data_IF_598337786458
#
_entry.id   IF_598337786458
#
_cell.length_a   1.000
_cell.length_b   1.000
_cell.length_c   1.000
_cell.angle_alpha   90.00
_cell.angle_beta   90.00
_cell.angle_gamma   90.00
#
_symmetry.space_group_name_H-M   'P 1'
#
loop_
_entity.id
_entity.type
_entity.pdbx_description
1 polymer ?
#
# COMPACT_ATOMS: atom_id res chain seq x y z
N UNK A 1 40.37 -17.78 -3.25
CA UNK A 1 41.00 -16.86 -4.45
C UNK A 1 40.26 -15.09 -4.25
N UNK A 2 41.38 -14.20 -4.01
CA UNK A 2 41.20 -12.86 -4.32
C UNK A 2 41.04 -12.61 -5.37
N UNK A 3 40.37 -11.03 -5.78
CA UNK A 3 40.06 -10.10 -6.90
C UNK A 3 38.74 -9.65 -5.76
N UNK A 4 39.47 -8.33 -6.08
CA UNK A 4 40.09 -6.73 -6.34
C UNK A 4 38.87 -5.47 -6.89
N UNK A 5 39.31 -4.94 -5.19
CA UNK A 5 38.08 -3.35 -5.54
C UNK A 5 38.73 -2.34 -6.95
N UNK A 6 38.07 -2.48 -7.74
CA UNK A 6 37.99 -0.29 -7.91
C UNK A 6 37.12 0.60 -8.05
N UNK A 7 38.25 1.52 -7.07
CA UNK A 7 37.73 2.73 -6.79
C UNK A 7 37.43 3.63 -8.42
N UNK A 8 36.66 4.44 -8.45
CA UNK A 8 36.84 5.62 -9.50
C UNK A 8 36.50 6.58 -8.80
N UNK A 9 37.42 7.45 -8.34
CA UNK A 9 37.25 8.66 -7.81
C UNK A 9 36.98 9.81 -9.35
N UNK A 10 36.51 10.80 -9.74
CA UNK A 10 35.99 11.61 -10.82
C UNK A 10 36.21 12.81 -9.97
N UNK A 11 37.14 13.67 -9.12
CA UNK A 11 37.22 14.90 -9.12
C UNK A 11 36.63 16.63 -10.17
N UNK A 12 35.98 17.16 -10.11
CA UNK A 12 35.37 18.07 -10.90
C UNK A 12 34.95 19.52 -9.82
N UNK A 13 36.41 20.83 -10.23
CA UNK A 13 36.43 21.64 -9.72
C UNK A 13 35.63 22.64 -10.74
N UNK A 14 34.80 23.47 -10.15
CA UNK A 14 34.35 24.78 -11.31
C UNK A 14 33.94 25.87 -10.29
N UNK A 15 35.37 26.68 -10.64
CA UNK A 15 35.32 28.10 -10.63
C UNK A 15 34.15 29.00 -10.84
N UNK A 16 34.19 29.93 -9.53
CA UNK A 16 32.70 30.79 -9.74
C UNK A 16 33.63 31.80 -10.04
N UNK A 17 33.38 32.68 -10.65
CA UNK A 17 33.78 34.19 -10.78
C UNK A 17 32.44 35.27 -10.76
N UNK A 18 33.05 36.14 -9.80
CA UNK A 18 32.21 37.11 -9.73
C UNK A 18 32.29 38.28 -10.25
N UNK A 19 31.14 39.19 -10.77
CA UNK A 19 30.82 40.09 -11.57
C UNK A 19 29.82 41.46 -10.69
N UNK A 20 30.37 42.40 -9.92
CA UNK A 20 29.52 43.57 -9.39
C UNK A 20 29.46 44.03 -10.31
N UNK A 21 28.07 44.58 -10.96
CA UNK A 21 27.87 45.77 -11.80
C UNK A 21 26.81 46.86 -11.21
N UNK A 22 26.35 47.92 -10.61
CA UNK A 22 25.46 48.80 -9.86
C UNK A 22 25.54 49.81 -10.85
N UNK A 23 24.35 49.86 -11.82
CA UNK A 23 23.82 51.36 -12.52
C UNK A 23 22.55 51.61 -12.16
N UNK A 24 22.65 52.27 -11.61
CA UNK A 24 21.26 53.39 -11.38
C UNK A 24 20.96 54.09 -12.78
N UNK A 25 19.84 54.29 -13.02
CA UNK A 25 18.89 55.82 -14.37
C UNK A 25 18.01 55.14 -14.12
N UNK A 26 16.78 56.20 -13.68
CA UNK A 26 15.34 56.41 -13.88
C UNK A 26 15.36 56.59 -15.42
N UNK A 27 14.55 56.13 -15.73
CA UNK A 27 13.33 56.56 -16.86
C UNK A 27 11.80 56.37 -16.63
N UNK A 28 10.85 56.72 -16.76
CA UNK A 28 9.22 56.70 -17.13
C UNK A 28 9.07 56.25 -18.19
N UNK A 29 8.34 54.63 -18.01
CA UNK A 29 6.70 54.97 -19.25
C UNK A 29 7.39 53.85 -20.46
N UNK A 30 7.06 52.43 -19.76
CA UNK A 30 6.38 51.32 -20.81
C UNK A 30 5.63 50.47 -20.45
N UNK A 31 4.15 50.28 -20.04
CA UNK A 31 3.33 49.59 -20.04
C UNK A 31 4.02 48.28 -20.27
N UNK A 32 4.74 47.20 -20.03
CA UNK A 32 5.00 45.89 -20.41
C UNK A 32 4.14 45.14 -19.49
N UNK A 33 2.67 44.43 -20.32
CA UNK A 33 1.97 43.44 -19.52
C UNK A 33 2.86 42.35 -19.67
N UNK A 34 3.50 41.84 -18.61
CA UNK A 34 4.31 40.82 -17.85
C UNK A 34 3.25 39.93 -17.67
N UNK A 35 2.45 39.09 -18.77
CA UNK A 35 1.18 38.01 -17.85
C UNK A 35 2.93 37.21 -17.34
N UNK A 36 2.49 37.71 -15.69
CA UNK A 36 3.07 36.07 -14.85
C UNK A 36 3.00 34.66 -14.93
N UNK A 37 3.58 34.20 -15.65
CA UNK A 37 2.93 32.54 -15.71
C UNK A 37 2.84 32.16 -14.28
N UNK A 38 1.49 32.25 -13.82
CA UNK A 38 1.35 31.82 -12.74
C UNK A 38 2.30 30.01 -12.31
N UNK A 39 2.74 30.17 -11.43
CA UNK A 39 3.82 28.86 -11.06
C UNK A 39 2.54 28.16 -10.00
N UNK A 40 1.87 27.47 -10.91
CA UNK A 40 0.58 26.87 -9.76
C UNK A 40 1.25 25.60 -9.07
N UNK A 41 1.67 26.13 -7.62
CA UNK A 41 1.83 25.24 -7.08
C UNK A 41 0.89 24.25 -6.42
N UNK A 42 0.35 23.32 -7.17
CA UNK A 42 -0.06 21.89 -6.99
C UNK A 42 -0.23 21.97 -5.71
N UNK A 43 -1.06 22.02 -4.89
CA UNK A 43 -1.09 21.67 -3.03
C UNK A 43 -1.21 20.35 -3.18
N UNK A 44 -0.41 19.51 -2.69
CA UNK A 44 -0.91 18.05 -2.69
C UNK A 44 -1.93 17.90 -1.60
N UNK A 45 -3.31 17.52 -2.02
CA UNK A 45 -4.21 17.70 -0.78
C UNK A 45 -3.45 15.86 -0.17
N UNK A 46 -3.26 16.23 0.91
CA UNK A 46 -2.88 15.18 1.83
C UNK A 46 -4.21 14.76 2.21
N UNK A 47 -4.80 13.43 1.65
CA UNK A 47 -5.88 12.70 2.25
C UNK A 47 -5.71 12.35 3.85
N UNK A 48 -6.31 12.91 4.84
CA UNK A 48 -6.64 12.70 5.96
C UNK A 48 -7.79 11.96 6.57
N UNK A 49 -8.58 11.29 5.62
CA UNK A 49 -9.48 10.46 6.32
C UNK A 49 -8.76 8.74 6.30
N UNK A 50 -9.56 8.98 8.09
CA UNK A 50 -8.72 8.02 8.54
C UNK A 50 -9.01 6.68 7.84
N UNK A 51 -8.04 5.84 7.84
CA UNK A 51 -8.03 4.37 7.62
C UNK A 51 -9.07 3.42 8.16
N UNK A 52 -10.00 2.55 6.91
CA UNK A 52 -10.87 1.72 7.22
C UNK A 52 -10.58 0.66 6.79
N UNK A 53 -11.10 -0.79 7.05
CA UNK A 53 -11.45 -1.70 6.18
C UNK A 53 -12.88 -1.30 5.05
N UNK A 54 -12.68 -1.22 3.68
CA UNK A 54 -13.77 -1.01 3.08
C UNK A 54 -14.83 -2.07 2.07
N UNK A 55 -13.98 -3.26 1.95
CA UNK A 55 -13.92 -4.80 1.60
C UNK A 55 -12.92 -5.69 1.76
N UNK A 56 -13.88 -7.23 1.97
CA UNK A 56 -13.29 -8.44 2.37
C UNK A 56 -13.35 -9.40 1.21
N UNK A 57 -12.67 -9.79 0.78
CA UNK A 57 -12.61 -10.57 -0.70
C UNK A 57 -12.10 -12.12 -0.15
N UNK A 58 -12.67 -13.05 -0.65
CA UNK A 58 -12.03 -14.51 -0.49
C UNK A 58 -11.99 -15.11 -1.70
N UNK A 59 -11.26 -15.88 -1.69
CA UNK A 59 -11.11 -16.95 -3.11
C UNK A 59 -10.14 -17.91 -3.47
N UNK A 60 -9.97 -18.26 -4.58
CA UNK A 60 -8.35 -19.34 -4.50
C UNK A 60 -7.65 -18.48 -5.21
N UNK A 61 -7.60 -17.27 -5.74
CA UNK A 61 -6.44 -16.71 -6.83
C UNK A 61 -6.43 -15.34 -6.34
N UNK A 62 -5.64 -14.77 -6.52
CA UNK A 62 -5.52 -13.14 -6.28
C UNK A 62 -4.38 -12.86 -7.79
N UNK A 63 -5.64 -11.87 -8.56
CA UNK A 63 -5.16 -11.07 -9.71
C UNK A 63 -3.91 -9.95 -9.46
N UNK A 64 -2.97 -9.68 -10.77
CA UNK A 64 -2.19 -8.52 -10.59
C UNK A 64 -2.16 -7.13 -9.74
N UNK A 65 -3.56 -6.73 -9.94
CA UNK A 65 -4.26 -6.09 -8.50
C UNK A 65 -4.46 -6.09 -7.67
N UNK A 66 -4.08 -7.14 -7.05
CA UNK A 66 -4.02 -7.77 -5.66
C UNK A 66 -5.17 -8.26 -4.85
N UNK A 67 -6.39 -7.71 -5.98
CA UNK A 67 -7.85 -8.34 -5.13
C UNK A 67 -8.43 -10.28 -5.65
N UNK A 68 -8.94 -10.56 -5.47
CA UNK A 68 -9.31 -12.06 -5.32
C UNK A 68 -10.04 -12.27 -6.76
N UNK A 69 -9.12 -13.19 -8.14
CA UNK A 69 -9.79 -12.88 -9.37
C UNK A 69 -10.91 -14.00 -9.47
N UNK A 70 -11.24 -14.75 -8.74
CA UNK A 70 -12.91 -16.16 -8.36
C UNK A 70 -13.10 -15.65 -6.67
N UNK A 71 -14.11 -14.76 -6.88
CA UNK A 71 -14.42 -14.87 -5.65
C UNK A 71 -15.24 -15.86 -5.04
N UNK A 72 -15.09 -16.63 -3.88
CA UNK A 72 -15.67 -18.06 -3.63
C UNK A 72 -15.75 -17.78 -2.36
N UNK A 73 -16.93 -18.77 -1.36
CA UNK A 73 -16.41 -19.18 -0.41
C UNK A 73 -16.90 -21.00 -0.18
N UNK A 74 -16.36 -21.54 -0.92
CA UNK A 74 -16.80 -22.68 -1.30
C UNK A 74 -15.21 -23.11 -1.58
N UNK A 75 -14.64 -23.76 -0.70
CA UNK A 75 -13.20 -24.61 -1.61
C UNK A 75 -13.29 -25.97 -1.45
N UNK A 76 -12.18 -26.33 -1.92
CA UNK A 76 -11.99 -27.97 -1.99
C UNK A 76 -11.04 -28.26 -0.89
N UNK A 77 -10.75 -29.58 -0.48
CA UNK A 77 -9.48 -29.80 0.60
C UNK A 77 -8.26 -29.56 0.55
N UNK A 78 -8.08 -29.45 -0.91
CA UNK A 78 -6.58 -29.04 -1.36
C UNK A 78 -6.49 -27.72 -1.73
N UNK A 79 -7.20 -27.08 -1.89
CA UNK A 79 -7.29 -25.25 -2.17
C UNK A 79 -6.42 -24.76 -1.07
N UNK A 80 -5.61 -23.71 -2.15
CA UNK A 80 -5.51 -22.64 -1.26
C UNK A 80 -6.23 -21.61 -0.76
N UNK A 81 -6.80 -21.04 0.54
CA UNK A 81 -7.97 -20.12 0.39
C UNK A 81 -6.93 -18.72 0.51
N UNK A 82 -7.13 -17.42 -0.17
CA UNK A 82 -6.89 -16.41 -0.42
C UNK A 82 -7.99 -15.12 0.40
N UNK A 83 -7.63 -14.11 1.16
CA UNK A 83 -8.51 -12.98 1.51
C UNK A 83 -7.48 -11.70 1.05
N UNK A 84 -8.02 -10.72 0.07
CA UNK A 84 -7.49 -9.75 -0.18
C UNK A 84 -8.36 -8.87 0.87
N UNK A 85 -8.20 -8.13 1.33
CA UNK A 85 -8.71 -6.56 2.69
C UNK A 85 -8.46 -5.41 2.01
N UNK A 86 -9.47 -4.88 1.56
CA UNK A 86 -9.30 -3.67 0.77
C UNK A 86 -9.84 -2.76 2.14
N UNK A 87 -8.92 -1.58 1.65
CA UNK A 87 -8.89 -0.47 2.73
C UNK A 87 -8.69 0.90 2.24
N UNK A 88 -10.16 1.55 2.40
CA UNK A 88 -9.82 3.48 2.04
C UNK A 88 -9.39 4.25 3.17
N UNK A 89 -8.39 5.28 2.77
CA UNK A 89 -8.02 6.05 4.16
C UNK A 89 -6.70 6.38 4.18
N UNK A 90 -6.14 6.83 4.60
CA UNK A 90 -4.77 7.05 4.80
C UNK A 90 -4.58 6.85 6.49
N UNK A 91 -3.88 6.12 6.51
CA UNK A 91 -2.75 5.10 7.91
C UNK A 91 -1.52 5.07 8.29
N UNK A 92 -0.91 5.42 9.12
CA UNK A 92 0.77 5.13 9.31
C UNK A 92 1.20 4.37 10.18
N UNK A 93 1.14 2.74 10.24
CA UNK A 93 1.81 1.91 10.96
C UNK A 93 0.52 1.22 11.24
N UNK A 94 -0.37 1.08 10.15
CA UNK A 94 -1.78 0.44 10.77
C UNK A 94 -1.46 -0.97 10.37
N UNK A 95 -1.99 -1.66 11.51
CA UNK A 95 -1.96 -3.10 11.74
C UNK A 95 -3.25 -3.80 11.36
N UNK A 96 -2.84 -4.48 10.36
CA UNK A 96 -4.07 -5.62 9.66
C UNK A 96 -3.80 -7.27 9.63
N UNK A 97 -4.93 -7.49 10.71
CA UNK A 97 -4.62 -9.11 10.67
C UNK A 97 -5.84 -9.82 10.27
N UNK A 98 -5.70 -10.81 10.24
CA UNK A 98 -6.47 -12.23 10.15
C UNK A 98 -6.19 -13.20 11.12
N UNK A 99 -7.65 -13.66 10.94
CA UNK A 99 -7.76 -15.15 12.44
C UNK A 99 -8.48 -15.89 11.64
N UNK A 100 -7.99 -17.20 11.45
CA UNK A 100 -8.61 -18.31 10.59
C UNK A 100 -9.28 -19.44 11.95
N UNK A 101 -10.35 -19.68 11.78
CA UNK A 101 -10.80 -20.46 12.79
C UNK A 101 -11.66 -21.41 12.10
N UNK A 102 -11.81 -22.77 12.39
CA UNK A 102 -12.26 -24.18 12.34
C UNK A 102 -12.98 -24.96 13.54
N UNK A 103 -14.55 -24.78 13.49
CA UNK A 103 -15.00 -25.18 14.52
C UNK A 103 -14.50 -24.35 16.43
N UNK A 104 -14.40 -23.34 15.36
CA UNK A 104 -14.46 -21.94 16.79
C UNK A 104 -12.85 -22.15 17.89
N UNK A 105 -12.10 -23.02 17.13
CA UNK A 105 -10.72 -23.10 17.45
C UNK A 105 -9.79 -22.65 16.18
N UNK A 106 -8.93 -21.34 16.61
CA UNK A 106 -8.11 -20.69 15.91
C UNK A 106 -7.05 -21.99 14.98
N UNK A 107 -7.20 -22.00 13.72
CA UNK A 107 -5.96 -22.60 13.16
C UNK A 107 -4.84 -21.81 12.22
N UNK A 108 -5.33 -20.46 12.62
CA UNK A 108 -4.17 -19.62 11.78
C UNK A 108 -4.41 -18.10 12.15
N UNK A 109 -3.25 -17.36 12.57
CA UNK A 109 -3.40 -15.98 12.58
C UNK A 109 -1.72 -15.80 11.71
N UNK A 110 -1.90 -14.37 10.78
CA UNK A 110 -1.31 -13.54 10.32
C UNK A 110 -1.44 -11.94 10.42
N UNK A 111 -0.51 -11.48 10.16
CA UNK A 111 -0.46 -9.65 10.20
C UNK A 111 0.69 -9.00 9.69
N UNK A 112 0.40 -8.45 9.09
CA UNK A 112 1.26 -7.00 8.29
C UNK A 112 0.93 -5.69 8.72
N UNK A 113 2.09 -4.65 8.83
CA UNK A 113 2.00 -3.34 8.88
C UNK A 113 1.53 -2.77 7.72
N UNK A 114 0.93 -1.66 7.79
CA UNK A 114 0.58 -1.14 6.29
C UNK A 114 0.44 0.30 6.65
N UNK A 115 0.92 1.30 5.47
CA UNK A 115 1.08 2.42 5.73
C UNK A 115 0.47 3.71 4.39
N UNK A 116 -0.92 2.92 3.95
CA UNK A 116 -1.34 3.95 2.99
C UNK A 116 -1.19 5.45 3.05
N UNK A 117 -1.17 6.10 2.20
CA UNK A 117 -0.94 7.77 1.84
C UNK A 117 -2.49 8.18 1.58
N UNK A 118 -3.17 7.52 1.45
CA UNK A 118 -4.86 7.74 1.23
C UNK A 118 -5.50 6.91 -0.28
N UNK A 119 -6.52 7.39 -0.51
CA UNK A 119 -7.24 6.14 -1.36
C UNK A 119 -7.20 4.68 -1.12
N UNK A 120 -7.27 3.91 -2.34
CA UNK A 120 -7.85 2.52 -1.82
C UNK A 120 -6.23 1.70 -1.60
N UNK A 121 -6.32 1.34 -1.39
CA UNK A 121 -4.81 -0.35 -0.69
C UNK A 121 -5.73 -1.86 -0.84
N UNK A 122 -4.71 -2.39 -1.60
CA UNK A 122 -5.42 -4.04 -1.01
C UNK A 122 -3.84 -5.09 -0.46
N UNK A 123 -4.44 -5.15 0.46
CA UNK A 123 -3.44 -6.31 1.28
C UNK A 123 -3.90 -8.01 1.24
N UNK A 124 -3.20 -8.52 1.42
CA UNK A 124 -3.38 -10.03 0.73
C UNK A 124 -2.90 -10.60 1.86
N UNK A 125 -4.02 -11.35 2.39
CA UNK A 125 -3.32 -13.49 3.15
C UNK A 125 -4.11 -14.33 2.59
N UNK A 126 -3.08 -15.40 2.89
CA UNK A 126 -3.48 -16.77 2.34
C UNK A 126 -2.85 -18.05 3.80
N UNK A 127 -3.94 -18.45 3.13
CA UNK A 127 -4.18 -20.12 4.35
C UNK A 127 -3.78 -20.97 3.10
N UNK A 128 -2.71 -21.83 3.43
CA UNK A 128 -2.25 -23.47 2.62
C UNK A 128 -1.91 -24.67 3.30
N UNK A 129 -2.41 -26.03 3.14
CA UNK A 129 -2.02 -26.96 4.01
C UNK A 129 -0.84 -28.07 2.99
N UNK A 130 -0.20 -28.02 3.54
CA UNK A 130 0.44 -29.66 3.14
C UNK A 130 -0.55 -30.70 2.90
N UNK A 131 -1.32 -30.90 3.96
CA UNK A 131 -2.26 -31.96 4.23
C UNK A 131 -3.28 -30.89 3.87
N UNK A 132 -4.69 -32.38 3.33
CA UNK A 132 -6.07 -32.03 3.05
C UNK A 132 -6.53 -31.11 4.18
N UNK A 133 -7.23 -30.19 3.93
CA UNK A 133 -8.29 -29.55 4.75
C UNK A 133 -9.08 -30.10 5.64
N UNK A 134 -9.93 -30.44 6.50
CA UNK A 134 -10.59 -30.52 7.10
C UNK A 134 -11.99 -30.39 6.35
N UNK A 135 -13.09 -30.90 6.23
CA UNK A 135 -14.52 -30.13 5.30
C UNK A 135 -15.10 -30.27 7.01
N UNK A 136 -15.50 -28.92 6.54
CA UNK A 136 -16.47 -27.99 6.97
C UNK A 136 -16.41 -26.78 7.00
N UNK A 137 -17.22 -25.82 8.21
CA UNK A 137 -16.78 -24.63 8.41
C UNK A 137 -15.70 -23.75 8.87
N UNK A 138 -15.47 -22.86 8.18
CA UNK A 138 -14.70 -22.42 8.58
C UNK A 138 -14.67 -20.92 8.74
N UNK A 139 -14.51 -20.13 9.51
CA UNK A 139 -14.81 -18.30 9.57
C UNK A 139 -13.27 -17.49 9.68
N UNK A 140 -13.33 -16.59 8.45
CA UNK A 140 -12.42 -15.86 8.47
C UNK A 140 -12.33 -14.24 9.25
N UNK A 141 -11.45 -13.66 10.19
CA UNK A 141 -12.07 -12.18 11.27
C UNK A 141 -10.59 -11.55 10.31
N UNK A 142 -11.53 -10.47 9.89
CA UNK A 142 -9.88 -9.51 9.53
C UNK A 142 -10.36 -8.12 10.58
N UNK A 143 -9.04 -8.20 11.35
CA UNK A 143 -8.99 -6.59 12.36
C UNK A 143 -8.04 -5.67 11.69
N UNK A 144 -8.32 -4.79 12.19
CA UNK A 144 -7.84 -3.51 12.08
C UNK A 144 -7.08 -2.73 13.29
N UNK A 145 -5.99 -2.39 13.68
CA UNK A 145 -5.34 -2.12 14.59
C UNK A 145 -6.01 -2.81 15.69
N UNK A 146 -6.41 -4.16 15.58
CA UNK A 146 -7.13 -4.97 16.68
C UNK A 146 -8.72 -5.03 16.98
N UNK A 147 -9.07 -3.67 16.20
CA UNK A 147 -10.38 -4.17 15.90
C UNK A 147 -10.83 -5.05 15.00
N UNK A 148 -12.02 -5.47 15.59
CA UNK A 148 -12.94 -6.69 14.53
C UNK A 148 -13.24 -5.38 13.31
N UNK A 149 -12.90 -5.49 12.08
CA UNK A 149 -13.42 -5.07 10.89
C UNK A 149 -14.10 -5.43 10.00
N UNK A 150 -14.36 -6.92 10.62
CA UNK A 150 -15.78 -7.85 9.59
C UNK A 150 -15.13 -9.25 9.85
N UNK A 151 -16.45 -10.24 9.10
CA UNK A 151 -15.64 -11.52 9.30
C UNK A 151 -16.26 -12.25 8.03
N UNK A 152 -15.86 -13.46 7.48
CA UNK A 152 -16.15 -13.99 5.97
C UNK A 152 -16.29 -15.89 6.41
N UNK A 153 -17.29 -15.97 6.25
CA UNK A 153 -17.93 -17.75 6.14
C UNK A 153 -16.97 -18.30 5.50
N UNK A 154 -16.86 -19.19 5.26
CA UNK A 154 -15.88 -20.35 4.62
C UNK A 154 -16.55 -22.14 4.27
N UNK A 155 -16.38 -22.32 3.67
CA UNK A 155 -16.97 -23.71 3.95
C UNK A 155 -15.78 -24.76 2.50
N UNK A 156 -15.55 -25.63 3.39
CA UNK A 156 -14.83 -26.85 3.12
C UNK A 156 -15.51 -28.13 2.55
N UNK A 157 -15.83 -28.33 1.36
CA UNK A 157 -16.31 -29.92 0.55
C UNK A 157 -15.15 -30.76 0.47
#
# INVERSE_FOLDING_TARGET
MRTTMRAVAVAGAVVFSAALAACNKKNEGAVVDTTAAGIQTATVSVDTTPIRVSDIQVGKSVGADKKVANQTTTFGVRDTMFVAVVTDGAGKGAKLATKWTYNGKTVKEDSQTISPTGGTTVSNFQIDKKTAWPKGKYTVEVMLNGASAGTKDIEVK
#
